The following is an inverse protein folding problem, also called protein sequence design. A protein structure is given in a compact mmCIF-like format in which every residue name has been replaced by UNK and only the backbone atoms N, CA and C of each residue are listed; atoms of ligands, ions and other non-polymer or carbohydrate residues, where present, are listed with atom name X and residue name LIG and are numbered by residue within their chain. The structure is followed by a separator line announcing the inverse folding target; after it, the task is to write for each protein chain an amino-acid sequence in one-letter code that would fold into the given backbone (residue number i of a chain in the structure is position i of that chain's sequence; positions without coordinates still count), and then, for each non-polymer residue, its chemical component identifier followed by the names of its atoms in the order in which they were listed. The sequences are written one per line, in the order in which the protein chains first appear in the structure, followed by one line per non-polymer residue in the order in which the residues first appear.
data_IF_251988789058
#
_entry.id   IF_251988789058
#
_cell.length_a   1.000
_cell.length_b   1.000
_cell.length_c   1.000
_cell.angle_alpha   90.00
_cell.angle_beta   90.00
_cell.angle_gamma   90.00
#
_symmetry.space_group_name_H-M   'P 1'
#
loop_
_entity.id
_entity.type
_entity.pdbx_description
1 polymer ?
#
# COMPACT_ATOMS: atom_id res chain seq x y z
N UNK A 1 17.48 14.80 11.77
CA UNK A 1 16.51 13.91 11.90
C UNK A 1 15.45 14.31 12.84
N UNK A 2 14.59 13.80 12.73
CA UNK A 2 13.51 13.87 13.47
C UNK A 2 14.08 13.34 14.61
N UNK A 3 13.47 13.52 15.90
CA UNK A 3 13.53 12.88 16.85
C UNK A 3 14.46 13.75 17.77
N UNK A 4 15.46 14.39 17.18
CA UNK A 4 16.71 14.57 17.87
C UNK A 4 16.27 15.92 19.05
N UNK A 5 16.68 16.78 18.90
CA UNK A 5 15.90 17.95 19.73
C UNK A 5 15.02 18.80 19.11
N UNK A 6 15.42 18.93 17.25
CA UNK A 6 14.08 19.98 16.72
C UNK A 6 12.86 19.24 17.27
N UNK A 7 11.87 19.73 16.54
CA UNK A 7 10.18 19.49 16.35
C UNK A 7 9.75 18.47 16.27
N UNK A 8 9.14 17.30 16.89
CA UNK A 8 8.95 16.48 16.86
C UNK A 8 7.68 15.94 15.70
N UNK A 9 8.11 15.01 14.68
CA UNK A 9 7.07 15.08 13.36
C UNK A 9 5.96 14.12 13.49
N UNK A 10 4.87 14.37 13.07
CA UNK A 10 4.00 13.40 13.52
C UNK A 10 3.97 11.82 12.78
N UNK A 11 3.74 10.98 13.05
CA UNK A 11 4.04 9.63 12.43
C UNK A 11 3.55 9.54 10.64
N UNK A 12 2.85 10.34 10.72
CA UNK A 12 2.91 10.95 8.63
C UNK A 12 3.67 11.47 8.38
N UNK A 13 4.03 12.93 8.88
CA UNK A 13 5.30 13.58 8.19
C UNK A 13 6.36 12.26 8.32
N UNK A 14 6.49 12.00 9.29
CA UNK A 14 7.28 10.97 9.62
C UNK A 14 7.91 10.21 8.10
N UNK A 15 7.17 9.30 7.80
CA UNK A 15 6.60 8.34 7.40
C UNK A 15 6.41 8.97 5.66
N UNK A 16 6.23 10.13 5.28
CA UNK A 16 6.37 10.84 4.41
C UNK A 16 7.64 11.18 4.14
N UNK A 17 8.61 11.47 4.83
CA UNK A 17 9.63 11.99 4.62
C UNK A 17 11.06 11.02 4.73
N UNK A 18 10.64 9.67 5.40
CA UNK A 18 10.95 8.19 5.02
C UNK A 18 10.79 8.00 3.64
N UNK A 19 9.72 8.07 2.90
CA UNK A 19 9.41 7.44 2.01
C UNK A 19 10.02 8.62 0.54
N UNK A 20 9.84 9.94 0.80
CA UNK A 20 10.79 10.66 0.37
C UNK A 20 12.43 10.18 0.06
N UNK A 21 13.07 9.90 1.08
CA UNK A 21 14.77 9.54 1.44
C UNK A 21 14.84 8.56 0.47
N UNK A 22 13.89 7.61 0.17
CA UNK A 22 13.95 6.29 -0.66
C UNK A 22 13.48 6.16 -1.69
N UNK A 23 12.91 7.25 -2.02
CA UNK A 23 12.73 7.24 -3.59
C UNK A 23 13.84 8.72 -4.26
N UNK A 24 14.51 8.98 -3.33
CA UNK A 24 15.97 10.25 -4.09
C UNK A 24 17.01 9.24 -4.30
N UNK A 25 16.91 8.11 -3.91
CA UNK A 25 17.69 6.89 -4.39
C UNK A 25 17.87 6.21 -4.70
N UNK A 26 17.06 6.10 -6.16
CA UNK A 26 16.58 5.22 -6.90
C UNK A 26 17.22 3.94 -7.31
N UNK A 27 16.67 2.67 -7.19
CA UNK A 27 17.16 1.35 -7.16
C UNK A 27 15.60 0.70 -8.57
N UNK A 28 16.72 -0.37 -8.85
CA UNK A 28 16.49 -1.08 -9.91
C UNK A 28 15.31 -1.95 -9.03
N UNK A 29 14.96 -2.29 -7.97
CA UNK A 29 13.85 -3.17 -6.90
C UNK A 29 13.94 -2.14 -5.52
N UNK A 30 12.48 -1.87 -5.28
CA UNK A 30 12.31 -1.09 -4.34
C UNK A 30 11.23 -2.16 -3.21
N UNK A 31 11.72 -2.26 -2.07
CA UNK A 31 10.63 -2.65 -1.17
C UNK A 31 10.31 -1.59 -0.33
N UNK A 32 9.07 -1.35 0.11
CA UNK A 32 8.32 -0.33 0.82
C UNK A 32 7.43 -1.59 1.80
N UNK A 33 7.31 -0.91 3.03
CA UNK A 33 6.87 -2.33 4.22
C UNK A 33 6.21 -1.02 5.16
N UNK A 34 4.91 -0.97 4.09
CA UNK A 34 3.72 -0.39 5.23
C UNK A 34 3.91 0.78 5.17
N UNK A 35 4.30 1.41 3.81
CA UNK A 35 4.84 3.01 3.77
C UNK A 35 3.35 3.92 4.23
N UNK A 36 2.37 3.16 4.18
CA UNK A 36 1.35 4.23 4.05
C UNK A 36 0.26 4.07 5.88
N UNK A 37 0.62 3.71 6.67
CA UNK A 37 0.20 3.22 8.23
C UNK A 37 -0.54 4.17 8.38
N UNK A 38 0.11 5.28 8.08
CA UNK A 38 0.12 6.54 9.41
C UNK A 38 -0.46 7.92 8.44
N UNK A 39 -0.55 7.21 7.68
CA UNK A 39 -1.44 8.46 6.80
C UNK A 39 -2.75 8.30 6.55
N UNK A 40 -3.06 9.69 6.07
CA UNK A 40 -4.61 9.81 5.88
C UNK A 40 -4.95 8.96 4.78
N UNK A 41 -6.18 9.25 4.15
CA UNK A 41 -6.40 8.46 2.64
C UNK A 41 -6.01 9.59 1.42
N UNK A 42 -6.28 10.55 1.26
CA UNK A 42 -6.10 11.87 0.41
C UNK A 42 -4.66 11.81 0.78
N UNK A 43 -3.77 11.82 1.37
CA UNK A 43 -2.27 11.75 1.82
C UNK A 43 -1.77 10.64 1.01
N UNK A 44 -2.42 9.60 1.11
CA UNK A 44 -2.05 7.92 0.37
C UNK A 44 -1.79 8.02 -0.80
N UNK A 45 -3.20 8.40 -1.48
CA UNK A 45 -4.03 8.86 -2.84
C UNK A 45 -2.59 9.55 -3.24
N UNK A 46 -2.19 10.60 -3.03
CA UNK A 46 -1.43 11.68 -3.62
C UNK A 46 0.42 10.88 -3.62
N UNK A 47 0.51 10.13 -2.92
CA UNK A 47 1.54 9.81 -2.79
C UNK A 47 1.77 7.99 -3.39
N UNK A 48 0.59 7.38 -3.43
CA UNK A 48 0.31 6.17 -4.35
C UNK A 48 0.88 6.91 -5.95
N UNK A 49 0.26 7.92 -6.63
CA UNK A 49 0.08 8.28 -7.81
C UNK A 49 1.63 8.65 -8.04
N UNK A 50 2.18 9.39 -7.17
CA UNK A 50 3.63 9.50 -7.46
C UNK A 50 4.48 8.27 -7.75
N UNK A 51 3.74 7.24 -6.16
CA UNK A 51 4.87 6.28 -6.25
C UNK A 51 4.57 5.25 -7.83
N UNK A 52 3.23 5.53 -8.46
CA UNK A 52 3.25 4.37 -9.62
C UNK A 52 3.93 5.32 -11.28
N UNK A 53 4.06 5.96 -10.77
CA UNK A 53 5.12 7.36 -11.63
C UNK A 53 6.60 7.00 -11.52
N UNK A 54 6.88 6.90 -10.72
CA UNK A 54 8.28 6.23 -9.56
C UNK A 54 8.28 4.87 -10.67
N UNK A 55 7.67 4.11 -10.46
CA UNK A 55 7.58 2.50 -10.61
C UNK A 55 7.80 1.65 -11.50
N UNK A 56 7.38 2.87 -12.52
CA UNK A 56 7.21 2.63 -14.44
C UNK A 56 8.61 1.66 -15.07
N UNK A 57 9.44 2.04 -14.45
CA UNK A 57 10.28 0.97 -14.79
C UNK A 57 11.43 0.44 -14.08
N UNK A 58 10.87 0.31 -12.89
CA UNK A 58 11.31 -0.69 -11.63
C UNK A 58 10.80 -1.46 -10.86
N UNK A 59 11.20 -2.33 -10.41
CA UNK A 59 9.97 -3.52 -9.56
C UNK A 59 9.90 -3.24 -8.32
N UNK A 60 8.82 -2.78 -7.70
CA UNK A 60 8.42 -2.15 -6.65
C UNK A 60 7.43 -2.92 -5.92
N UNK A 61 7.68 -4.06 -4.96
CA UNK A 61 7.12 -4.42 -3.51
C UNK A 61 6.61 -3.38 -2.84
N UNK A 62 5.42 -3.82 -2.52
CA UNK A 62 4.48 -2.82 -1.56
C UNK A 62 3.85 -3.86 -0.22
N UNK A 63 4.58 -3.72 0.70
CA UNK A 63 3.75 -4.78 1.38
C UNK A 63 3.08 -3.58 2.31
N UNK A 64 1.59 -3.79 2.41
CA UNK A 64 1.09 -3.44 2.91
C UNK A 64 -0.38 -4.07 3.82
N UNK A 65 -1.53 -3.53 4.71
CA UNK A 65 -2.76 -4.20 5.24
C UNK A 65 -3.65 -2.80 4.99
N UNK A 66 -3.01 -2.54 4.11
CA UNK A 66 -4.56 -1.49 3.36
C UNK A 66 -4.23 -1.86 1.90
N UNK A 67 -5.94 -1.79 2.06
CA UNK A 67 -5.77 -2.73 0.34
C UNK A 67 -6.61 -1.61 -0.42
N UNK A 68 -6.66 -0.61 -0.50
CA UNK A 68 -7.13 0.64 -0.87
C UNK A 68 -7.02 0.85 -2.67
N UNK A 69 -5.14 0.45 -2.94
CA UNK A 69 -4.80 0.42 -4.04
C UNK A 69 -4.48 -0.71 -5.12
N UNK A 70 -4.97 -1.55 -4.48
CA UNK A 70 -4.38 -3.52 -4.78
C UNK A 70 -5.14 -3.25 -6.07
N UNK A 71 -6.12 -2.81 -6.15
CA UNK A 71 -6.76 -3.45 -7.84
C UNK A 71 -5.93 -2.68 -8.99
N UNK A 72 -4.67 -1.67 -8.82
CA UNK A 72 -3.76 -1.38 -9.74
C UNK A 72 -2.57 -2.09 -9.61
N UNK A 73 -2.50 -2.89 -8.79
CA UNK A 73 -1.31 -3.52 -8.70
C UNK A 73 -1.20 -4.62 -9.72
N UNK A 74 -0.27 -5.14 -10.65
CA UNK A 74 0.12 -5.92 -11.68
C UNK A 74 -0.31 -7.01 -10.97
N UNK A 75 0.56 -7.23 -9.56
CA UNK A 75 0.28 -8.84 -9.28
C UNK A 75 0.42 -8.28 -7.58
N UNK A 76 -0.84 -9.73 -6.78
CA UNK A 76 -1.00 -9.57 -5.24
C UNK A 76 0.32 -10.78 -5.09
N UNK A 77 0.31 -10.88 -4.06
CA UNK A 77 0.81 -11.81 -3.05
C UNK A 77 -0.21 -11.84 -1.98
N UNK A 78 -0.57 -13.13 -1.61
CA UNK A 78 -1.68 -12.55 -0.17
C UNK A 78 -1.39 -14.07 0.04
N UNK A 79 -1.32 -13.98 1.32
CA UNK A 79 -0.70 -14.77 2.60
C UNK A 79 -1.73 -15.18 4.04
N UNK A 80 -1.82 -16.41 3.38
CA UNK A 80 -2.98 -16.22 4.28
C UNK A 80 -3.39 -17.98 4.90
N UNK A 81 -3.24 -18.50 6.60
CA UNK A 81 -3.62 -19.49 6.92
C UNK A 81 -1.84 -20.29 6.50
N UNK A 82 -0.84 -20.00 6.13
CA UNK A 82 0.20 -20.47 5.84
C UNK A 82 -0.07 -20.59 4.36
N UNK A 83 -0.80 -20.17 3.80
CA UNK A 83 -0.70 -20.78 1.98
C UNK A 83 -0.49 -19.20 1.20
N UNK A 84 0.11 -18.94 0.18
CA UNK A 84 0.62 -18.03 -0.39
C UNK A 84 -0.47 -18.27 -1.96
N UNK A 85 -0.80 -17.63 -1.93
CA UNK A 85 -1.65 -17.23 -3.34
C UNK A 85 -1.00 -15.90 -4.03
N UNK A 86 -1.12 -15.89 -5.37
CA UNK A 86 -0.77 -15.30 -6.25
C UNK A 86 -1.84 -15.08 -7.02
N UNK A 87 -2.24 -13.07 -7.70
CA UNK A 87 -2.84 -13.16 -8.68
C UNK A 87 -3.43 -12.00 -9.05
N UNK A 88 -4.11 -11.31 -10.16
CA UNK A 88 -4.70 -10.43 -9.50
C UNK A 88 -5.36 -9.79 -8.72
N UNK A 89 -6.36 -8.47 -8.85
CA UNK A 89 -7.14 -8.11 -8.12
C UNK A 89 -8.31 -8.88 -7.90
N UNK A 90 -8.75 -9.03 -9.30
CA UNK A 90 -9.69 -9.62 -9.82
C UNK A 90 -9.94 -11.14 -9.65
N UNK A 91 -8.12 -11.44 -9.91
CA UNK A 91 -8.60 -13.00 -9.87
C UNK A 91 -8.64 -13.39 -7.96
N UNK A 92 -8.07 -12.32 -7.13
CA UNK A 92 -7.90 -13.08 -5.62
C UNK A 92 -9.53 -12.49 -5.03
N UNK A 93 -10.30 -11.58 -5.93
CA UNK A 93 -11.59 -11.33 -5.36
C UNK A 93 -12.46 -12.49 -6.03
N UNK A 94 -12.32 -13.33 -7.00
CA UNK A 94 -13.04 -14.20 -7.48
C UNK A 94 -13.09 -15.61 -7.43
N UNK A 95 -11.62 -15.63 -6.33
CA UNK A 95 -11.27 -16.80 -5.82
C UNK A 95 -11.07 -17.45 -4.89
N UNK A 96 -10.45 -15.75 -3.93
CA UNK A 96 -9.89 -16.31 -2.17
C UNK A 96 -11.00 -15.07 -1.34
N UNK A 97 -12.33 -15.74 -0.63
CA UNK A 97 -13.24 -14.90 -0.01
C UNK A 97 -12.96 -14.27 1.25
N UNK A 98 -11.69 -14.72 1.30
CA UNK A 98 -10.94 -14.27 3.05
C UNK A 98 -10.65 -12.77 1.88
N UNK A 99 -9.84 -12.71 1.02
CA UNK A 99 -9.26 -11.65 0.58
C UNK A 99 -10.84 -10.61 0.15
N UNK A 100 -11.44 -10.91 -0.40
CA UNK A 100 -12.67 -10.34 -1.03
C UNK A 100 -13.49 -9.79 0.38
N UNK A 101 -13.74 -10.37 1.59
CA UNK A 101 -14.44 -9.86 2.71
C UNK A 101 -13.49 -8.48 2.69
N UNK A 102 -12.14 -8.58 3.09
CA UNK A 102 -11.26 -8.32 3.72
C UNK A 102 -10.92 -6.47 3.17
N UNK A 103 -11.34 -6.64 1.45
CA UNK A 103 -11.31 -5.33 0.60
C UNK A 103 -12.19 -4.72 0.61
N UNK A 104 -13.49 -5.46 1.12
CA UNK A 104 -14.97 -5.05 0.76
C UNK A 104 -15.03 -4.06 2.29
N UNK A 105 -14.15 -4.70 3.54
CA UNK A 105 -14.19 -4.39 4.17
C UNK A 105 -13.58 -3.10 4.67
N UNK A 106 -12.25 -2.67 3.89
CA UNK A 106 -11.51 -1.92 4.14
C UNK A 106 -12.35 -0.57 3.40
N UNK A 107 -12.75 -1.10 2.21
CA UNK A 107 -12.98 0.32 1.23
C UNK A 107 -14.81 0.47 1.25
N UNK A 108 -15.65 -0.35 1.83
CA UNK A 108 -17.12 0.00 2.07
C UNK A 108 -17.93 -0.34 1.08
N UNK A 109 -17.47 -1.54 0.38
CA UNK A 109 -18.12 -1.70 -1.11
C UNK A 109 -18.61 -2.65 -0.11
N UNK A 110 -19.07 -3.15 0.80
CA UNK A 110 -20.02 -4.35 1.36
C UNK A 110 -21.18 -4.33 0.53
N UNK A 111 -21.36 -5.53 0.48
CA UNK A 111 -22.89 -5.65 0.05
C UNK A 111 -23.70 -4.86 0.29
N UNK A 112 -24.61 -3.76 -0.15
CA UNK A 112 -25.61 -3.51 -0.05
C UNK A 112 -25.33 -2.51 0.72
N UNK A 113 -24.47 -2.24 1.85
CA UNK A 113 -24.29 -1.47 2.37
C UNK A 113 -24.22 -0.37 1.83
N UNK A 114 -23.56 -0.30 1.22
CA UNK A 114 -22.80 0.74 0.75
C UNK A 114 -23.62 1.68 1.12
N UNK A 115 -24.33 1.36 1.69
CA UNK A 115 -24.59 2.83 1.76
C UNK A 115 -24.50 3.32 3.47
#
# INVERSE_FOLDING_TARGET
LAGGGGPRLSGGQAQRLALARTLAHPRPVLVLDDPFSALDRSTEDAIFAELQAYARDKVVFLISHRLYHFPQMQQIIFMEGGRTIVGTHEELMAAVPVYHQLYESQTGLKGGEGA
#
